data_IF_137315534780
#
_entry.id   IF_137315534780
#
_cell.length_a   1.000
_cell.length_b   1.000
_cell.length_c   1.000
_cell.angle_alpha   90.00
_cell.angle_beta   90.00
_cell.angle_gamma   90.00
#
_symmetry.space_group_name_H-M   'P 1'
#
loop_
_entity.id
_entity.type
_entity.pdbx_description
1 polymer ?
#
# COMPACT_ATOMS: atom_id res chain seq x y z
N UNK A 1 17.40 8.23 -3.00
CA UNK A 1 16.98 6.87 -3.72
C UNK A 1 18.34 6.34 -4.88
N UNK A 2 18.47 7.02 -5.68
CA UNK A 2 19.80 6.93 -6.43
C UNK A 2 21.16 6.94 -5.81
N UNK A 3 21.08 7.71 -4.90
CA UNK A 3 22.29 7.58 -3.55
C UNK A 3 22.46 6.22 -3.23
N UNK A 4 21.18 5.98 -2.16
CA UNK A 4 21.26 4.56 -1.52
C UNK A 4 21.18 3.28 -2.70
N UNK A 5 21.06 3.37 -3.95
CA UNK A 5 21.41 2.37 -4.98
C UNK A 5 22.51 2.19 -5.26
N UNK A 6 23.65 3.46 -4.88
CA UNK A 6 24.99 3.19 -5.17
C UNK A 6 26.17 2.63 -4.31
N UNK A 7 25.47 2.62 -3.11
CA UNK A 7 25.90 2.25 -1.70
C UNK A 7 25.43 1.06 -1.43
N UNK A 8 23.97 0.76 -1.51
CA UNK A 8 23.70 -0.45 -0.90
C UNK A 8 23.26 -1.28 -2.15
N UNK A 9 23.67 -2.67 -2.58
CA UNK A 9 23.03 -3.16 -3.47
C UNK A 9 21.93 -3.93 -3.63
N UNK A 10 20.95 -4.27 -2.21
CA UNK A 10 19.67 -4.67 -2.39
C UNK A 10 18.86 -3.35 -2.41
N UNK A 11 19.25 -1.89 -2.59
CA UNK A 11 18.34 -1.13 -3.12
C UNK A 11 18.50 -0.78 -4.37
N UNK A 12 19.48 -1.22 -5.04
CA UNK A 12 20.27 -1.33 -6.47
C UNK A 12 19.23 -2.52 -7.00
N UNK A 13 19.23 -3.96 -6.49
CA UNK A 13 18.33 -4.74 -7.33
C UNK A 13 17.15 -4.66 -7.29
N UNK A 14 16.31 -3.97 -5.82
CA UNK A 14 15.05 -3.57 -6.07
C UNK A 14 14.76 -2.81 -6.58
N UNK A 15 15.73 -1.49 -7.67
CA UNK A 15 15.14 -0.40 -8.21
C UNK A 15 15.47 -0.66 -9.68
N UNK A 16 16.36 -2.18 -10.07
CA UNK A 16 16.12 -2.59 -11.12
C UNK A 16 15.06 -3.46 -11.38
N UNK A 17 14.74 -4.36 -10.42
CA UNK A 17 13.38 -5.24 -10.45
C UNK A 17 12.37 -4.51 -10.74
N UNK A 18 12.26 -2.78 -10.60
CA UNK A 18 11.05 -2.18 -10.34
C UNK A 18 11.43 -1.43 -12.24
N UNK A 19 12.23 -1.16 -12.69
CA UNK A 19 12.63 -0.66 -13.90
C UNK A 19 12.10 -1.79 -14.87
N UNK A 20 12.85 -3.15 -14.45
CA UNK A 20 12.52 -3.96 -15.69
C UNK A 20 10.93 -4.24 -15.75
N UNK A 21 10.30 -4.63 -14.17
CA UNK A 21 9.12 -4.76 -14.15
C UNK A 21 8.17 -3.34 -15.29
N UNK A 22 8.46 -2.23 -15.15
CA UNK A 22 7.93 -1.38 -15.93
C UNK A 22 7.91 -1.60 -17.36
N UNK A 23 9.16 -1.46 -17.84
CA UNK A 23 9.57 -1.90 -19.17
C UNK A 23 8.61 -3.29 -19.69
N UNK A 24 8.82 -4.00 -18.33
CA UNK A 24 7.65 -5.67 -19.07
C UNK A 24 6.35 -5.07 -19.14
N UNK A 25 5.62 -4.01 -18.79
CA UNK A 25 4.31 -3.36 -18.34
C UNK A 25 3.92 -2.84 -19.93
N UNK A 26 4.99 -2.48 -20.32
CA UNK A 26 4.68 -1.37 -22.07
C UNK A 26 4.76 -2.57 -22.56
N UNK A 27 5.22 -3.38 -23.07
CA UNK A 27 5.36 -4.41 -23.68
C UNK A 27 4.33 -5.48 -23.88
N UNK A 28 3.81 -6.10 -22.23
CA UNK A 28 2.91 -6.92 -21.83
C UNK A 28 1.85 -7.32 -22.93
N UNK A 29 1.75 -6.26 -23.52
CA UNK A 29 -0.24 -5.68 -24.16
C UNK A 29 0.76 -6.08 -25.59
N UNK A 30 1.64 -5.49 -25.93
CA UNK A 30 2.00 -5.57 -27.31
C UNK A 30 2.36 -6.81 -28.09
N UNK A 31 2.95 -7.96 -27.42
CA UNK A 31 3.18 -8.84 -27.46
C UNK A 31 2.37 -9.88 -27.13
N UNK A 32 1.70 -10.32 -27.97
CA UNK A 32 0.75 -11.78 -27.81
C UNK A 32 1.84 -13.50 -28.14
N UNK A 33 3.44 -13.06 -27.26
CA UNK A 33 4.29 -14.09 -27.70
C UNK A 33 3.79 -15.35 -26.38
N UNK A 34 3.74 -16.59 -26.73
CA UNK A 34 3.81 -17.94 -25.58
C UNK A 34 4.79 -17.79 -24.80
N UNK A 35 5.91 -16.93 -24.48
CA UNK A 35 6.66 -16.68 -24.08
C UNK A 35 6.96 -15.40 -22.73
N UNK A 36 6.75 -15.87 -21.98
CA UNK A 36 7.41 -14.57 -20.86
C UNK A 36 8.20 -13.15 -21.16
N UNK A 37 7.96 -11.88 -21.26
CA UNK A 37 7.99 -10.50 -21.53
C UNK A 37 10.06 -11.07 -20.95
N UNK A 38 10.73 -10.60 -21.94
CA UNK A 38 12.54 -10.75 -21.26
C UNK A 38 12.57 -10.01 -20.29
N UNK A 39 12.05 -8.63 -19.93
CA UNK A 39 12.25 -7.66 -19.07
C UNK A 39 11.34 -8.30 -17.53
N UNK A 40 10.28 -9.53 -18.06
CA UNK A 40 10.25 -10.10 -16.54
C UNK A 40 10.79 -11.41 -15.97
N UNK A 41 12.00 -12.05 -17.18
CA UNK A 41 12.67 -12.72 -16.35
C UNK A 41 13.93 -11.92 -15.69
N UNK A 42 14.37 -11.06 -15.95
CA UNK A 42 15.44 -9.70 -15.41
C UNK A 42 14.49 -10.17 -14.45
N UNK A 43 13.58 -8.79 -13.48
CA UNK A 43 12.91 -9.06 -12.77
C UNK A 43 12.91 -9.64 -11.73
N UNK A 44 12.33 -11.32 -12.52
CA UNK A 44 12.53 -11.67 -11.33
C UNK A 44 13.94 -11.98 -10.72
N UNK A 45 15.15 -12.46 -11.91
CA UNK A 45 16.04 -12.83 -10.75
C UNK A 45 16.72 -11.38 -10.01
N UNK A 46 16.53 -10.17 -10.42
CA UNK A 46 16.91 -9.23 -9.92
C UNK A 46 15.97 -8.90 -8.45
N UNK A 47 14.84 -9.13 -8.57
CA UNK A 47 14.18 -9.71 -7.10
C UNK A 47 14.60 -10.69 -6.18
N UNK A 48 15.01 -11.55 -6.74
CA UNK A 48 15.80 -12.68 -6.06
C UNK A 48 16.98 -12.28 -5.20
N UNK A 49 17.87 -11.60 -5.73
CA UNK A 49 19.18 -11.22 -5.76
C UNK A 49 18.42 -9.59 -4.57
N UNK A 50 17.44 -8.99 -4.73
CA UNK A 50 17.18 -8.12 -3.94
C UNK A 50 17.14 -8.39 -2.41
N UNK A 51 16.30 -9.47 -2.52
CA UNK A 51 15.51 -10.11 -1.13
C UNK A 51 16.45 -11.24 -0.70
N UNK A 52 16.93 -11.49 -1.23
CA UNK A 52 18.73 -12.12 -0.54
C UNK A 52 19.40 -11.33 0.52
N UNK A 53 19.99 -10.28 -0.62
CA UNK A 53 20.55 -9.13 -0.05
C UNK A 53 20.13 -7.93 1.06
N UNK A 54 18.74 -8.50 1.05
CA UNK A 54 17.57 -6.98 2.06
C UNK A 54 17.91 -8.23 3.21
N UNK A 55 17.53 -9.44 3.09
CA UNK A 55 17.39 -10.28 4.57
C UNK A 55 18.15 -10.26 5.60
N UNK A 56 19.61 -10.04 5.54
CA UNK A 56 20.26 -9.82 6.96
C UNK A 56 20.82 -8.69 7.11
N UNK A 57 19.86 -7.43 6.30
CA UNK A 57 19.35 -6.30 6.82
C UNK A 57 18.50 -5.99 7.68
N UNK A 58 17.70 -6.52 7.64
CA UNK A 58 16.24 -6.84 8.36
C UNK A 58 16.07 -7.16 9.67
N UNK A 59 17.38 -7.83 9.61
CA UNK A 59 17.41 -8.68 11.12
C UNK A 59 17.99 -7.85 12.09
N UNK A 60 19.44 -7.03 11.60
CA UNK A 60 19.87 -6.07 12.03
C UNK A 60 19.87 -4.63 11.86
N UNK A 61 18.49 -4.33 12.02
CA UNK A 61 18.14 -2.90 10.93
C UNK A 61 19.52 -1.78 12.18
N UNK A 62 19.89 -0.56 11.71
CA UNK A 62 21.32 -0.05 12.22
C UNK A 62 20.38 1.60 11.65
N UNK A 63 20.91 2.87 12.50
CA UNK A 63 20.59 4.14 11.90
C UNK A 63 20.63 4.24 10.82
N UNK A 64 22.02 4.19 10.06
CA UNK A 64 22.56 4.44 8.95
C UNK A 64 21.56 3.29 7.88
N UNK A 65 21.38 2.05 7.98
CA UNK A 65 20.93 1.11 7.16
C UNK A 65 18.91 1.63 7.10
N UNK A 66 18.75 2.02 8.09
CA UNK A 66 17.22 2.14 8.33
C UNK A 66 16.73 2.74 6.72
N UNK A 67 17.03 3.77 6.38
CA UNK A 67 16.41 4.61 5.16
C UNK A 67 16.41 3.79 4.02
N UNK A 68 17.87 3.36 3.69
CA UNK A 68 17.80 2.64 2.44
C UNK A 68 16.73 1.43 2.72
N UNK A 69 16.57 0.74 3.81
CA UNK A 69 16.09 0.03 3.79
C UNK A 69 14.82 -0.30 3.56
N UNK A 70 13.67 1.22 4.10
CA UNK A 70 12.54 1.71 3.82
C UNK A 70 12.82 1.96 2.57
N UNK A 71 13.88 2.42 1.64
CA UNK A 71 13.68 2.71 -0.17
C UNK A 71 13.31 1.28 -0.38
N UNK A 72 13.96 0.72 0.22
CA UNK A 72 14.24 -0.95 -0.54
C UNK A 72 12.81 -1.80 -0.12
N UNK A 73 12.08 -1.90 0.40
CA UNK A 73 10.75 -2.07 1.29
C UNK A 73 10.22 -2.08 0.46
N UNK A 74 9.98 -0.72 0.11
CA UNK A 74 9.16 0.69 -0.50
C UNK A 74 8.93 -0.25 -1.77
N UNK A 75 10.00 0.06 -2.30
CA UNK A 75 10.19 -0.50 -3.98
C UNK A 75 9.81 -1.89 -4.32
N UNK A 76 9.81 -2.80 -3.13
CA UNK A 76 9.95 -4.16 -3.62
C UNK A 76 8.22 -4.54 -3.34
N UNK A 77 7.34 -3.33 -2.34
CA UNK A 77 5.79 -3.78 -2.55
C UNK A 77 5.47 -3.01 -3.78
N UNK A 78 6.03 -2.23 -4.29
CA UNK A 78 5.48 -1.96 -5.39
C UNK A 78 5.77 -2.85 -6.44
N UNK A 79 7.13 -3.24 -6.29
CA UNK A 79 7.11 -4.59 -7.28
C UNK A 79 6.28 -5.58 -7.13
N UNK A 80 5.78 -5.85 -5.98
CA UNK A 80 4.43 -6.56 -5.86
C UNK A 80 3.47 -6.46 -6.35
N UNK A 81 2.93 -5.02 -6.46
CA UNK A 81 1.40 -4.64 -7.72
C UNK A 81 1.78 -4.54 -8.57
N UNK A 82 3.67 -4.62 -9.07
CA UNK A 82 3.25 -4.66 -10.88
C UNK A 82 3.93 -5.75 -11.80
N UNK A 83 3.94 -7.04 -10.57
CA UNK A 83 4.28 -8.48 -11.25
C UNK A 83 2.80 -8.71 -12.62
N UNK A 84 2.09 -8.96 -11.64
CA UNK A 84 0.54 -8.93 -12.82
C UNK A 84 0.66 -8.06 -13.48
N UNK A 85 0.91 -7.01 -14.25
CA UNK A 85 0.92 -5.89 -15.26
C UNK A 85 2.10 -6.15 -15.85
N UNK A 86 3.32 -7.24 -15.37
CA UNK A 86 4.09 -7.30 -16.45
C UNK A 86 4.15 -8.89 -17.11
N UNK A 87 2.62 -9.51 -16.85
CA UNK A 87 2.47 -11.01 -17.43
C UNK A 87 2.79 -11.74 -16.55
N UNK A 88 3.39 -11.48 -14.83
CA UNK A 88 3.52 -12.99 -14.28
C UNK A 88 2.39 -13.81 -14.29
N UNK A 89 2.33 -14.99 -14.08
CA UNK A 89 0.87 -15.49 -13.76
C UNK A 89 1.00 -15.35 -12.08
N UNK A 90 -0.60 -15.00 -11.42
CA UNK A 90 -0.76 -15.05 -9.81
C UNK A 90 -2.05 -15.30 -9.97
N UNK A 91 -2.25 -15.71 -8.60
CA UNK A 91 -3.30 -15.85 -7.78
C UNK A 91 -3.95 -14.38 -7.32
N UNK A 92 -4.56 -13.86 -7.13
CA UNK A 92 -4.81 -12.49 -6.72
C UNK A 92 -4.97 -12.08 -5.51
N UNK A 93 -5.56 -13.52 -5.05
CA UNK A 93 -5.66 -13.77 -3.11
C UNK A 93 -4.69 -13.81 -2.48
N UNK A 94 -3.48 -14.57 -3.00
CA UNK A 94 -2.35 -14.76 -2.32
C UNK A 94 -1.36 -13.82 -2.45
N UNK A 95 -1.63 -13.28 -3.74
CA UNK A 95 -0.71 -11.75 -3.78
C UNK A 95 -0.94 -11.11 -2.86
N UNK A 96 -2.25 -10.75 -2.57
CA UNK A 96 -2.68 -9.47 -1.84
C UNK A 96 -2.25 -10.03 -0.25
N UNK A 97 -1.84 -11.11 -0.16
CA UNK A 97 -1.87 -11.58 1.17
C UNK A 97 -0.09 -10.84 1.45
N UNK A 98 0.31 -11.34 0.05
CA UNK A 98 1.83 -11.03 -0.11
C UNK A 98 2.08 -9.39 0.21
N UNK A 99 1.80 -8.72 -0.43
CA UNK A 99 1.68 -7.03 -0.41
C UNK A 99 1.33 -6.80 0.83
N UNK A 100 0.14 -7.80 1.88
CA UNK A 100 -0.02 -6.82 2.86
C UNK A 100 1.29 -7.31 3.56
N UNK A 101 1.50 -8.00 3.80
CA UNK A 101 2.67 -8.97 4.57
C UNK A 101 3.81 -7.62 4.30
N UNK A 102 4.37 -7.24 2.97
CA UNK A 102 5.70 -6.97 2.70
C UNK A 102 5.56 -5.31 3.21
N UNK A 103 3.76 -4.41 2.75
CA UNK A 103 3.68 -3.20 3.79
C UNK A 103 3.73 -3.16 5.37
N UNK A 104 3.32 -4.17 6.02
CA UNK A 104 3.61 -4.34 7.19
C UNK A 104 5.13 -4.19 7.82
N UNK A 105 5.88 -4.68 6.97
CA UNK A 105 7.15 -5.02 6.89
C UNK A 105 7.73 -3.61 6.85
N UNK A 106 7.40 -3.08 5.80
CA UNK A 106 7.80 -1.54 5.21
C UNK A 106 7.02 -0.23 6.76
N UNK A 107 6.14 -0.21 6.78
CA UNK A 107 5.54 0.19 7.82
C UNK A 107 6.24 -0.09 9.83
N UNK A 108 6.83 -1.10 10.00
CA UNK A 108 7.87 -2.02 11.14
C UNK A 108 8.90 -0.99 11.10
N UNK A 109 9.58 -1.50 9.41
CA UNK A 109 10.91 -0.07 9.51
C UNK A 109 10.54 1.39 9.26
N UNK A 110 9.70 1.56 9.11
CA UNK A 110 9.40 3.35 9.04
C UNK A 110 9.22 3.73 10.97
N UNK A 111 8.75 2.55 11.43
CA UNK A 111 8.47 2.41 12.97
C UNK A 111 9.68 2.51 13.85
N UNK A 112 10.54 1.57 13.14
CA UNK A 112 12.27 0.93 14.15
C UNK A 112 12.80 2.37 13.95
N UNK A 113 12.99 3.26 12.64
CA UNK A 113 13.69 4.52 12.28
C UNK A 113 13.08 5.70 13.22
N UNK A 114 11.89 5.20 13.49
CA UNK A 114 11.62 6.58 14.14
C UNK A 114 11.66 6.63 15.91
N UNK A 115 11.57 5.36 16.41
CA UNK A 115 12.43 5.09 17.59
C UNK A 115 13.74 5.33 18.49
N UNK A 116 14.26 5.89 17.42
CA UNK A 116 16.00 5.45 18.11
C UNK A 116 16.37 7.12 18.38
N UNK A 117 16.52 7.05 19.50
CA UNK A 117 17.26 8.62 19.97
C UNK A 117 18.12 9.27 19.66
N UNK A 118 18.76 10.18 18.88
CA UNK A 118 19.52 10.55 17.90
C UNK A 118 20.51 11.84 18.60
N UNK A 119 21.18 11.70 17.93
CA UNK A 119 22.24 13.24 17.78
C UNK A 119 21.88 14.01 17.07
N UNK A 120 22.28 15.06 17.86
CA UNK A 120 21.81 16.72 17.15
C UNK A 120 22.11 17.05 15.84
N UNK A 121 22.81 15.75 15.01
CA UNK A 121 22.99 16.59 13.42
C UNK A 121 22.76 16.21 12.39
N UNK A 122 21.88 15.42 12.51
CA UNK A 122 21.08 14.26 11.31
C UNK A 122 20.19 14.34 10.76
N UNK A 123 19.27 14.82 9.61
CA UNK A 123 18.56 15.34 9.31
C UNK A 123 18.21 13.80 8.02
N UNK A 124 18.50 12.71 9.01
CA UNK A 124 18.14 11.47 8.33
C UNK A 124 16.41 10.79 8.82
N UNK A 125 15.93 11.54 9.45
CA UNK A 125 14.42 11.36 10.12
C UNK A 125 13.74 10.26 8.72
N UNK A 126 13.05 9.57 8.65
CA UNK A 126 12.11 8.79 7.40
C UNK A 126 10.98 9.92 7.35
N UNK A 127 11.14 10.53 6.46
CA UNK A 127 10.29 11.85 5.75
C UNK A 127 8.43 10.81 5.67
N UNK A 128 7.74 11.86 6.21
CA UNK A 128 6.25 11.13 6.72
C UNK A 128 5.69 12.09 5.42
N UNK A 129 5.19 11.85 4.85
CA UNK A 129 4.48 12.44 3.47
C UNK A 129 3.71 13.95 4.05
N UNK A 130 3.44 14.73 3.95
CA UNK A 130 2.53 15.48 3.89
C UNK A 130 0.91 15.10 4.03
N UNK A 131 0.28 14.54 3.12
CA UNK A 131 -0.58 14.59 2.89
C UNK A 131 -0.69 13.18 3.96
N UNK A 132 -0.51 12.27 4.32
CA UNK A 132 -0.27 11.08 5.58
C UNK A 132 -0.66 11.49 6.28
N UNK A 133 0.13 12.71 6.86
CA UNK A 133 -0.33 13.58 8.01
C UNK A 133 -1.54 14.33 7.89
N UNK A 134 -1.79 15.10 7.05
CA UNK A 134 -2.53 16.20 7.12
C UNK A 134 -3.98 14.95 7.01
N UNK A 135 -3.99 14.10 6.28
CA UNK A 135 -5.05 12.98 6.49
C UNK A 135 -5.12 12.55 8.06
N UNK A 136 -4.36 12.16 8.83
CA UNK A 136 -4.63 12.19 10.09
C UNK A 136 -5.56 13.02 10.92
N UNK A 137 -5.34 14.26 10.26
CA UNK A 137 -5.79 15.23 11.55
C UNK A 137 -6.80 15.46 10.55
N UNK A 138 -7.66 15.38 9.56
CA UNK A 138 -8.94 16.19 9.07
C UNK A 138 -9.45 15.34 7.95
N UNK A 139 -9.99 13.72 8.89
CA UNK A 139 -10.58 12.92 8.54
C UNK A 139 -12.20 13.82 8.07
N UNK A 140 -12.65 13.25 6.68
CA UNK A 140 -13.88 13.28 5.98
C UNK A 140 -14.75 12.12 5.84
N UNK A 141 -16.01 12.27 6.16
CA UNK A 141 -16.69 11.42 6.04
C UNK A 141 -16.99 10.49 4.64
N UNK A 142 -16.90 9.36 4.55
CA UNK A 142 -17.63 8.89 3.09
C UNK A 142 -18.41 7.80 3.24
N UNK A 143 -20.32 8.07 3.09
CA UNK A 143 -20.59 7.29 3.66
C UNK A 143 -20.88 6.28 3.06
N UNK A 144 -20.73 5.77 1.63
CA UNK A 144 -20.96 4.45 1.16
C UNK A 144 -19.99 3.71 1.35
N UNK A 145 -18.58 3.95 1.15
CA UNK A 145 -17.36 3.06 1.50
C UNK A 145 -17.68 2.80 3.08
N UNK A 146 -18.70 3.95 4.01
CA UNK A 146 -18.09 3.18 5.50
C UNK A 146 -20.10 2.28 6.09
N UNK A 147 -20.69 2.92 5.18
CA UNK A 147 -21.84 1.79 4.96
C UNK A 147 -21.58 0.21 4.82
N UNK A 148 -20.73 0.27 3.63
CA UNK A 148 -20.38 -1.12 3.06
C UNK A 148 -19.90 -1.82 4.47
N UNK A 149 -18.53 -1.35 4.78
CA UNK A 149 -17.98 -1.70 6.15
C UNK A 149 -19.07 -2.26 7.28
N UNK A 150 -19.83 -1.34 7.63
CA UNK A 150 -21.30 -1.63 8.63
C UNK A 150 -21.88 -3.02 8.12
N UNK A 151 -21.99 -3.36 7.02
CA UNK A 151 -22.65 -4.44 6.62
C UNK A 151 -22.10 -5.82 6.81
N UNK A 152 -20.68 -5.40 6.73
CA UNK A 152 -19.84 -6.55 6.97
C UNK A 152 -19.40 -6.67 8.50
N UNK A 153 -19.27 -5.72 9.27
CA UNK A 153 -19.34 -5.71 11.06
C UNK A 153 -20.54 -6.10 11.26
N UNK A 154 -21.63 -5.90 11.08
CA UNK A 154 -23.18 -6.57 11.36
C UNK A 154 -22.66 -8.38 10.89
N UNK A 155 -22.18 -9.08 9.81
CA UNK A 155 -22.10 -10.50 9.70
C UNK A 155 -20.96 -10.82 10.61
N UNK A 156 -20.07 -10.25 10.84
CA UNK A 156 -18.88 -10.07 11.75
C UNK A 156 -19.71 -10.77 13.04
N UNK A 157 -20.32 -9.70 13.60
CA UNK A 157 -20.95 -9.65 15.38
C UNK A 157 -22.04 -11.09 15.57
N UNK A 158 -22.40 -11.70 14.53
CA UNK A 158 -23.19 -12.70 14.13
C UNK A 158 -22.43 -14.00 14.02
N UNK A 159 -21.08 -14.31 13.82
CA UNK A 159 -20.29 -15.40 13.89
C UNK A 159 -20.09 -15.73 15.28
N UNK A 160 -20.48 -17.28 15.69
CA UNK A 160 -20.41 -17.98 16.72
C UNK A 160 -19.10 -18.21 17.25
N UNK A 161 -18.19 -18.18 18.15
CA UNK A 161 -16.79 -18.77 18.76
C UNK A 161 -16.90 -19.11 20.10
N UNK A 162 -18.03 -20.02 20.19
CA UNK A 162 -18.17 -21.21 20.84
C UNK A 162 -17.23 -22.63 20.27
N UNK A 163 -16.86 -22.19 19.22
CA UNK A 163 -16.04 -23.49 18.56
C UNK A 163 -14.48 -23.12 18.69
N UNK A 164 -13.99 -23.66 19.05
CA UNK A 164 -12.10 -23.44 19.45
C UNK A 164 -11.94 -23.42 17.73
N UNK A 165 -12.53 -23.86 16.92
CA UNK A 165 -11.80 -23.07 15.66
C UNK A 165 -11.93 -21.92 15.12
N UNK A 166 -13.06 -21.08 15.69
CA UNK A 166 -13.50 -19.90 15.09
C UNK A 166 -12.80 -18.76 16.12
N UNK A 167 -12.06 -19.40 17.55
CA UNK A 167 -11.59 -18.27 18.84
C UNK A 167 -10.63 -17.24 18.16
N UNK A 168 -11.29 -15.85 18.50
CA UNK A 168 -9.96 -14.76 18.09
C UNK A 168 -10.41 -14.74 16.54
N UNK A 169 -11.11 -15.30 15.16
CA UNK A 169 -11.57 -14.90 14.37
C UNK A 169 -12.37 -13.71 14.03
N UNK A 170 -13.43 -13.45 14.98
CA UNK A 170 -13.84 -12.47 15.13
C UNK A 170 -13.57 -11.06 15.85
N UNK A 171 -12.91 -10.95 16.59
CA UNK A 171 -11.68 -9.92 17.09
C UNK A 171 -10.81 -9.95 15.97
N UNK A 172 -10.43 -10.17 15.07
CA UNK A 172 -9.48 -9.69 14.27
C UNK A 172 -9.99 -8.92 13.07
N UNK A 173 -11.38 -9.68 12.63
CA UNK A 173 -11.90 -9.25 11.63
C UNK A 173 -12.52 -7.97 12.03
N UNK A 174 -13.09 -7.66 13.05
CA UNK A 174 -13.63 -6.31 13.66
C UNK A 174 -12.51 -5.12 13.94
N UNK A 175 -11.40 -6.13 14.26
CA UNK A 175 -10.03 -4.80 14.53
C UNK A 175 -10.05 -4.11 12.73
N UNK A 176 -10.07 -5.16 11.92
CA UNK A 176 -9.52 -4.77 10.27
C UNK A 176 -10.43 -3.60 9.42
N UNK A 177 -11.60 -4.08 9.96
CA UNK A 177 -13.08 -3.50 9.79
C UNK A 177 -12.70 -2.15 10.43
N UNK A 178 -12.94 -1.96 11.46
CA UNK A 178 -12.61 -0.61 12.17
C UNK A 178 -11.62 0.33 11.72
N UNK A 179 -10.18 -0.28 11.52
CA UNK A 179 -9.34 0.40 10.89
C UNK A 179 -9.51 0.91 9.26
N UNK A 180 -10.63 0.14 8.45
CA UNK A 180 -10.87 -0.08 6.68
C UNK A 180 -11.99 1.23 7.37
N UNK A 181 -12.44 1.79 8.05
CA UNK A 181 -13.67 2.92 8.41
C UNK A 181 -12.43 3.90 8.31
N UNK A 182 -11.47 4.22 9.55
CA UNK A 182 -11.03 5.14 9.28
C UNK A 182 -9.92 5.16 8.43
N UNK A 183 -9.54 3.87 7.41
CA UNK A 183 -8.64 4.18 6.46
C UNK A 183 -9.53 5.01 5.28
N UNK A 184 -11.37 5.03 5.11
CA UNK A 184 -11.56 5.46 4.23
C UNK A 184 -12.06 6.74 4.56
N UNK A 185 -11.97 7.20 5.72
CA UNK A 185 -12.30 8.90 6.16
C UNK A 185 -10.96 9.61 5.83
N UNK A 186 -9.46 8.84 6.01
CA UNK A 186 -8.51 9.39 5.75
C UNK A 186 -8.42 9.76 3.82
N UNK A 187 -8.75 8.36 3.35
CA UNK A 187 -8.88 8.56 1.41
C UNK A 187 -9.65 9.78 1.58
N UNK A 188 -10.72 9.59 1.68
CA UNK A 188 -11.82 10.86 1.27
C UNK A 188 -11.52 11.99 1.63
N UNK A 189 -10.08 11.94 2.86
CA UNK A 189 -9.59 13.49 3.14
C UNK A 189 -8.36 14.03 2.12
N UNK A 190 -7.72 13.07 1.67
CA UNK A 190 -6.60 13.16 0.84
C UNK A 190 -6.67 12.51 -0.47
N UNK A 191 -8.12 12.58 -1.27
CA UNK A 191 -8.00 11.94 -2.56
C UNK A 191 -6.62 11.86 -3.64
N UNK A 192 -6.05 10.91 -4.16
CA UNK A 192 -5.09 10.75 -4.93
C UNK A 192 -3.56 10.54 -4.31
N UNK A 193 -3.62 10.79 -3.04
CA UNK A 193 -2.12 10.45 -2.12
C UNK A 193 -2.41 8.71 -2.16
N UNK A 194 -1.52 7.75 -2.85
CA UNK A 194 -0.86 6.64 -2.92
C UNK A 194 -1.41 5.77 -1.32
N UNK A 195 -0.09 7.01 -1.08
CA UNK A 195 0.60 6.44 0.37
C UNK A 195 -0.55 6.23 1.87
N UNK A 196 -2.11 7.54 1.12
CA UNK A 196 -3.16 7.19 2.02
C UNK A 196 -4.22 5.97 1.87
N UNK A 197 -4.08 5.42 0.36
CA UNK A 197 -5.00 4.59 -0.12
C UNK A 197 -4.48 3.29 0.12
N UNK A 198 -3.19 3.47 0.30
CA UNK A 198 -2.73 2.12 0.84
C UNK A 198 -2.42 1.78 2.41
N UNK A 199 -2.43 2.69 3.09
CA UNK A 199 -2.08 3.25 4.76
C UNK A 199 -2.96 1.51 5.47
N UNK A 200 -4.03 1.32 5.09
CA UNK A 200 -5.05 0.37 5.59
C UNK A 200 -3.86 -1.11 6.08
N UNK A 201 -3.22 -1.37 4.75
CA UNK A 201 -2.48 -2.59 4.52
C UNK A 201 -1.29 -2.69 5.76
N UNK A 202 -0.96 -1.62 6.31
CA UNK A 202 0.13 -1.41 7.59
C UNK A 202 -0.94 -1.03 9.12
N UNK A 203 -2.12 -1.16 8.68
CA UNK A 203 -2.94 -1.12 9.69
C UNK A 203 -3.33 -2.67 10.48
N UNK A 204 -3.87 -3.21 9.49
CA UNK A 204 -4.34 -4.78 9.97
C UNK A 204 -3.19 -5.21 10.40
N UNK A 205 -3.27 -6.50 11.45
CA UNK A 205 -2.51 -7.54 12.17
C UNK A 205 -1.99 -8.49 10.86
N UNK A 206 -1.20 -9.12 11.26
CA UNK A 206 -0.28 -10.57 10.99
C UNK A 206 -1.73 -11.34 10.64
N UNK A 207 -2.51 -11.65 12.00
CA UNK A 207 -3.56 -12.69 12.01
C UNK A 207 -4.60 -12.65 10.61
N UNK A 208 -4.71 -11.36 10.19
CA UNK A 208 -6.01 -10.83 9.34
C UNK A 208 -5.49 -10.96 8.30
N UNK A 209 -3.25 -11.13 7.58
CA UNK A 209 -2.91 -11.62 6.54
C UNK A 209 -3.09 -13.41 6.60
N UNK A 210 -3.10 -13.61 7.62
CA UNK A 210 -3.31 -15.11 7.68
C UNK A 210 -4.74 -15.72 7.35
N UNK A 211 -5.63 -14.94 7.82
CA UNK A 211 -7.27 -15.23 6.93
C UNK A 211 -6.94 -14.49 5.52
N UNK A 212 -6.62 -13.91 5.01
CA UNK A 212 -6.53 -13.95 3.24
C UNK A 212 -6.11 -14.74 3.01
N UNK A 213 -4.97 -15.56 3.30
CA UNK A 213 -4.17 -16.38 3.03
C UNK A 213 -5.25 -17.61 3.20
N UNK A 214 -6.34 -17.85 4.62
CA UNK A 214 -7.06 -19.10 4.60
C UNK A 214 -8.17 -19.11 3.71
N UNK A 215 -8.21 -17.61 2.69
CA UNK A 215 -9.87 -17.33 1.75
C UNK A 215 -10.97 -17.19 2.74
N UNK A 216 -10.31 -16.51 3.91
CA UNK A 216 -11.70 -16.31 4.87
C UNK A 216 -12.67 -15.20 4.19
N UNK A 217 -13.89 -15.79 3.83
CA UNK A 217 -15.21 -14.55 3.56
C UNK A 217 -14.91 -13.48 3.62
N UNK A 218 -14.87 -12.96 4.88
CA UNK A 218 -15.00 -11.59 5.30
C UNK A 218 -14.24 -10.57 5.01
N UNK A 219 -13.13 -11.20 5.24
CA UNK A 219 -11.66 -11.04 4.82
C UNK A 219 -11.44 -10.45 3.55
N UNK A 220 -11.56 -11.76 2.69
CA UNK A 220 -11.75 -11.40 1.38
C UNK A 220 -12.68 -10.32 0.42
N UNK A 221 -14.25 -9.69 1.50
CA UNK A 221 -14.73 -8.85 1.06
C UNK A 221 -14.07 -7.09 1.72
N UNK A 222 -13.66 -7.02 3.11
CA UNK A 222 -12.96 -6.15 3.27
C UNK A 222 -11.54 -5.96 2.59
N UNK A 223 -10.84 -6.54 1.75
CA UNK A 223 -9.83 -6.35 1.14
C UNK A 223 -10.50 -6.01 -0.36
N UNK A 224 -11.86 -6.63 -0.25
CA UNK A 224 -11.96 -6.23 -1.91
C UNK A 224 -12.83 -4.50 -1.93
N UNK A 225 -13.39 -4.40 -0.96
CA UNK A 225 -13.90 -2.50 -0.14
C UNK A 225 -12.89 -2.30 -0.34
N UNK A 226 -12.07 -2.28 0.17
CA UNK A 226 -10.53 -1.61 1.12
C UNK A 226 -10.33 -1.13 -1.03
N UNK A 227 -9.88 -2.29 -2.00
CA UNK A 227 -9.35 -1.97 -3.32
C UNK A 227 -9.94 -0.94 -3.94
N UNK A 228 -11.24 -0.47 -3.68
CA UNK A 228 -12.28 0.78 -4.06
C UNK A 228 -11.32 1.57 -4.04
N UNK A 229 -10.87 2.26 -3.19
CA UNK A 229 -9.97 3.62 -3.05
C UNK A 229 -8.24 3.18 -4.03
N UNK A 230 -7.95 1.94 -4.29
CA UNK A 230 -7.11 2.42 -5.65
C UNK A 230 -7.49 3.06 -7.09
N UNK A 231 -8.46 3.37 -7.19
CA UNK A 231 -9.51 4.07 -8.21
C UNK A 231 -9.27 5.23 -8.04
N UNK A 232 -9.25 6.14 -6.78
CA UNK A 232 -8.35 7.36 -6.71
C UNK A 232 -6.91 7.80 -6.63
N UNK A 233 -6.10 6.48 -7.87
CA UNK A 233 -4.99 6.52 -7.53
C UNK A 233 -4.03 6.04 -9.01
N UNK A 234 -5.27 6.11 -10.01
CA UNK A 234 -4.73 5.37 -11.11
C UNK A 234 -3.74 5.94 -11.54
N UNK A 235 -3.08 7.17 -11.74
CA UNK A 235 -2.02 7.30 -11.76
C UNK A 235 -1.21 7.14 -11.42
N UNK A 236 -0.79 6.33 -10.52
CA UNK A 236 0.26 5.69 -10.03
C UNK A 236 0.35 3.95 -11.19
N UNK A 237 1.23 3.89 -11.98
CA UNK A 237 1.27 2.64 -12.90
C UNK A 237 1.29 1.50 -12.26
N UNK A 238 1.68 0.67 -11.34
CA UNK A 238 1.92 -0.07 -10.99
C UNK A 238 0.66 -0.86 -9.89
N UNK A 239 -0.31 0.52 -9.46
CA UNK A 239 -1.32 0.15 -8.81
C UNK A 239 -2.82 -0.13 -9.74
N UNK A 240 -2.26 0.55 -10.98
CA UNK A 240 -3.53 0.14 -12.02
C UNK A 240 -4.32 -0.95 -12.22
N UNK A 241 -5.40 -1.06 -11.94
CA UNK A 241 -6.92 -1.59 -12.09
C UNK A 241 -6.76 -2.98 -11.10
N UNK A 242 -6.17 -2.90 -10.06
CA UNK A 242 -5.96 -3.49 -8.84
C UNK A 242 -7.41 -3.72 -8.46
N UNK A 243 -8.04 -2.84 -8.61
CA UNK A 243 -9.69 -2.45 -7.96
C UNK A 243 -10.62 -3.46 -8.34
N UNK A 244 -10.62 -3.58 -9.65
CA UNK A 244 -11.25 -4.31 -10.93
C UNK A 244 -10.97 -5.84 -10.63
N UNK A 245 -9.25 -6.08 -10.38
CA UNK A 245 -9.14 -7.25 -10.26
C UNK A 245 -9.12 -8.19 -9.04
N UNK A 246 -9.10 -7.15 -7.98
CA UNK A 246 -9.48 -7.72 -6.67
C UNK A 246 -10.95 -7.91 -6.89
N UNK A 247 -11.82 -6.94 -6.58
CA UNK A 247 -13.07 -7.16 -6.65
C UNK A 247 -13.67 -8.25 -7.32
N UNK A 248 -13.19 -8.70 -8.46
CA UNK A 248 -13.81 -9.81 -9.51
C UNK A 248 -12.60 -11.15 -8.94
N UNK A 249 -11.94 -10.90 -8.66
CA UNK A 249 -10.88 -12.55 -8.18
C UNK A 249 -12.00 -12.83 -6.36
N UNK A 250 -12.25 -11.44 -6.18
CA UNK A 250 -13.31 -12.19 -4.64
C UNK A 250 -14.58 -12.69 -4.48
N UNK A 251 -15.13 -12.04 -5.87
CA UNK A 251 -16.50 -12.55 -6.33
C UNK A 251 -16.53 -13.60 -6.77
N UNK A 252 -15.55 -14.39 -6.91
CA UNK A 252 -15.22 -15.88 -7.79
C UNK A 252 -15.38 -16.73 -6.43
N UNK A 253 -14.79 -16.23 -5.18
CA UNK A 253 -14.20 -17.00 -3.79
C UNK A 253 -15.41 -17.14 -3.15
N UNK A 254 -16.38 -15.83 -3.25
CA UNK A 254 -17.52 -15.94 -2.35
C UNK A 254 -18.40 -16.49 -2.68
N UNK A 255 -18.84 -17.54 -1.55
CA UNK A 255 -20.84 -18.04 -1.83
C UNK A 255 -21.92 -17.19 -2.09
N UNK A 256 -23.24 -17.72 -2.57
CA UNK A 256 -24.22 -16.85 -3.27
C UNK A 256 -24.52 -16.00 -2.00
N UNK A 257 -24.88 -16.71 -0.83
CA UNK A 257 -25.00 -15.73 0.58
C UNK A 257 -24.66 -14.98 1.15
N UNK A 258 -23.39 -14.31 0.06
CA UNK A 258 -22.14 -13.28 1.06
C UNK A 258 -21.91 -12.08 -0.49
N UNK A 259 -22.44 -12.68 -1.65
CA UNK A 259 -21.95 -11.52 -2.67
C UNK A 259 -23.00 -10.65 -2.46
N UNK A 260 -23.75 -9.97 -1.62
CA UNK A 260 -24.49 -8.92 -0.99
C UNK A 260 -23.66 -7.98 -0.49
N UNK A 261 -22.83 -8.67 -0.27
CA UNK A 261 -21.57 -7.26 1.08
C UNK A 261 -20.36 -6.99 0.02
N UNK A 262 -20.46 -7.43 -1.10
CA UNK A 262 -19.32 -7.06 -2.22
C UNK A 262 -20.02 -6.41 -3.39
N UNK A 263 -21.45 -6.09 -3.02
CA UNK A 263 -22.26 -4.82 -4.20
C UNK A 263 -21.83 -3.72 -3.89
N UNK A 264 -21.64 -3.07 -2.74
CA UNK A 264 -20.59 -2.05 -3.06
C UNK A 264 -18.91 -1.31 -4.20
N UNK A 265 -18.79 -2.62 -3.30
CA UNK A 265 -17.20 -2.92 -4.20
C UNK A 265 -17.61 -2.69 -5.91
N UNK A 266 -18.70 -3.69 -6.41
CA UNK A 266 -18.58 -4.23 -7.47
C UNK A 266 -19.26 -2.85 -8.21
N UNK A 267 -20.40 -1.89 -7.63
CA UNK A 267 -20.48 -0.92 -8.19
C UNK A 267 -19.52 -0.01 -8.90
N UNK A 268 -18.70 0.16 -7.57
CA UNK A 268 -18.16 1.00 -7.13
C UNK A 268 -17.16 1.24 -8.81
N UNK A 269 -16.25 -0.25 -8.32
CA UNK A 269 -15.38 -0.74 -9.81
C UNK A 269 -16.09 -0.40 -11.08
N UNK A 270 -16.80 -1.01 -11.17
CA UNK A 270 -17.64 -0.70 -12.78
C UNK A 270 -18.32 0.82 -12.75
N UNK A 271 -19.00 1.64 -11.89
CA UNK A 271 -18.70 3.40 -12.51
C UNK A 271 -17.39 3.53 -12.45
N UNK A 272 -17.78 4.05 -13.89
CA UNK A 272 -16.65 4.76 -14.27
C UNK A 272 -16.54 6.14 -13.66
N UNK A 273 -15.14 6.35 -13.01
CA UNK A 273 -14.44 7.25 -12.22
C UNK A 273 -14.89 8.56 -13.25
N UNK A 274 -16.43 9.10 -13.56
CA UNK A 274 -16.43 10.55 -14.25
C UNK A 274 -17.49 11.38 -13.06
N UNK A 275 -16.47 11.55 -11.72
CA UNK A 275 -16.04 13.34 -11.35
C UNK A 275 -14.72 13.36 -11.63
N UNK A 276 -14.66 14.75 -12.26
CA UNK A 276 -13.17 15.59 -12.63
C UNK A 276 -13.79 16.39 -11.30
N UNK A 277 -13.55 16.02 -10.27
CA UNK A 277 -13.02 16.78 -9.56
C UNK A 277 -11.71 17.04 -9.78
N UNK A 278 -11.92 18.74 -10.17
CA UNK A 278 -10.54 19.39 -10.49
C UNK A 278 -9.28 19.34 -9.31
N UNK A 279 -8.44 18.35 -9.94
CA UNK A 279 -7.16 18.66 -9.77
C UNK A 279 -6.46 20.20 -9.52
N UNK A 280 -6.98 20.72 -8.52
CA UNK A 280 -6.73 21.92 -8.54
C UNK A 280 -4.67 21.76 -8.67
N UNK A 281 -4.12 22.04 -9.28
CA UNK A 281 -2.30 21.67 -9.48
C UNK A 281 -2.25 21.90 -8.01
N UNK A 282 -1.45 21.53 -7.68
CA UNK A 282 -0.40 21.95 -6.21
C UNK A 282 0.83 23.26 -6.60
N UNK A 283 0.34 24.10 -6.96
CA UNK A 283 1.22 25.86 -7.30
C UNK A 283 2.30 25.21 -6.08
N UNK A 284 3.51 24.74 -6.50
CA UNK A 284 5.43 24.67 -5.69
C UNK A 284 5.38 26.32 -5.57
N UNK A 285 4.76 27.14 -4.61
CA UNK A 285 5.25 28.38 -4.79
C UNK A 285 6.45 28.49 -3.53
N UNK A 286 7.59 28.70 -4.85
CA UNK A 286 9.01 28.88 -3.66
C UNK A 286 8.82 29.59 -2.49
N UNK A 287 9.09 29.41 -2.24
CA UNK A 287 8.91 29.39 -0.77
C UNK A 287 10.62 30.48 -0.66
N UNK A 288 10.67 31.40 -0.75
CA UNK A 288 12.07 32.04 -0.91
C UNK A 288 12.50 32.78 0.46
N UNK A 289 13.18 32.02 1.08
CA UNK A 289 13.36 32.36 2.47
C UNK A 289 14.22 34.22 2.43
N UNK A 290 13.02 35.07 2.84
CA UNK A 290 13.92 36.06 2.97
C UNK A 290 14.64 36.16 4.57
N UNK A 291 16.41 36.30 4.37
CA UNK A 291 16.55 36.90 5.49
C UNK A 291 16.20 38.48 6.41
N UNK A 292 15.63 38.19 7.52
CA UNK A 292 15.83 38.97 8.14
C UNK A 292 17.10 39.95 8.40
N UNK A 293 16.47 41.65 8.31
CA UNK A 293 17.83 42.37 8.20
C UNK A 293 18.90 42.48 9.52
N UNK A 294 20.08 42.03 9.41
CA UNK A 294 21.13 42.49 10.48
C UNK A 294 21.09 43.32 11.37
N UNK A 295 20.93 43.76 11.96
CA UNK A 295 20.66 44.90 13.34
C UNK A 295 22.28 45.52 13.44
N UNK A 296 22.93 46.13 12.32
CA UNK A 296 24.51 46.58 13.13
C UNK A 296 23.96 47.79 14.39
N UNK A 297 25.47 47.01 14.90
CA UNK A 297 25.35 48.04 16.25
C UNK A 297 25.30 49.38 16.49
N UNK A 298 24.47 50.09 17.26
CA UNK A 298 24.91 51.29 17.42
C UNK A 298 26.07 51.42 18.28
N UNK A 299 27.68 51.62 17.69
CA UNK A 299 28.18 53.18 17.90
C UNK A 299 28.42 53.97 18.31
N UNK A 300 28.48 54.98 19.38
CA UNK A 300 28.36 56.43 19.69
C UNK A 300 27.10 56.84 19.82
#
# INVERSE_FOLDING_TARGET
MIRHAQEHPYVHHALLTFSALHIASLTANAEQHQNPPPHLVIALSQKALAIERFRPVVESVTAETCEPALAASGLLTACAFALPLAGAPFDVVDQLAQITSLFQGTTTLFRMGWRKPRPLVSDAAPKVRPSVLLSAVNEKSWPQAEHAVDQVLRVIMTIDERHQSTRGRKDVLVDAALKLKIAFRRVAAARGAYAVAAMWLGMVSSAFVDRVRERDSLALVLMADWSVSLKDVQHVWWSRGWAERTVNAVSRELGEHELYLLNWALVAVNENCNQPHELQPVKYENYTIHNPPTRKGKTT
#
